data_IF_652086937090
#
_entry.id   IF_652086937090
#
_cell.length_a   1.000
_cell.length_b   1.000
_cell.length_c   1.000
_cell.angle_alpha   90.00
_cell.angle_beta   90.00
_cell.angle_gamma   90.00
#
_symmetry.space_group_name_H-M   'P 1'
#
loop_
_entity.id
_entity.type
_entity.pdbx_description
1 polymer ?
#
# COMPACT_ATOMS: atom_id res chain seq x y z
N UNK A 1 24.21 46.04 -42.81
CA UNK A 1 23.96 45.97 -41.84
C UNK A 1 23.02 46.01 -41.15
N UNK A 2 21.99 45.83 -40.77
CA UNK A 2 20.83 44.96 -41.35
C UNK A 2 19.59 45.17 -40.60
N UNK A 3 18.87 46.07 -40.63
CA UNK A 3 17.53 46.26 -39.83
C UNK A 3 16.76 45.48 -39.89
N UNK A 4 16.74 44.00 -40.72
CA UNK A 4 15.86 42.97 -40.51
C UNK A 4 16.28 42.47 -39.07
N UNK A 5 17.50 42.05 -38.79
CA UNK A 5 17.90 41.96 -37.31
C UNK A 5 16.89 42.24 -36.20
N UNK A 6 16.68 43.38 -36.24
CA UNK A 6 16.20 44.40 -35.09
C UNK A 6 15.23 44.43 -35.10
N UNK A 7 14.26 43.69 -36.37
CA UNK A 7 12.42 43.88 -36.23
C UNK A 7 12.07 42.31 -35.83
N UNK A 8 13.08 41.58 -36.37
CA UNK A 8 12.45 39.80 -35.51
C UNK A 8 12.75 39.59 -34.26
N UNK A 9 13.95 40.84 -33.85
CA UNK A 9 14.04 40.94 -32.12
C UNK A 9 12.73 41.77 -31.34
N UNK A 10 12.68 42.25 -31.99
CA UNK A 10 11.57 43.32 -31.63
C UNK A 10 10.21 42.14 -31.58
N UNK A 11 9.69 41.57 -32.86
CA UNK A 11 8.67 40.59 -33.15
C UNK A 11 8.36 39.61 -31.71
N UNK A 12 10.20 38.63 -31.58
CA UNK A 12 10.08 37.84 -30.96
C UNK A 12 9.93 38.07 -29.30
N UNK A 13 10.18 39.54 -28.77
CA UNK A 13 10.08 39.95 -27.53
C UNK A 13 8.51 40.43 -27.54
N UNK A 14 7.46 40.87 -28.53
CA UNK A 14 6.31 41.24 -28.47
C UNK A 14 5.86 40.08 -28.32
N UNK A 15 5.86 38.92 -28.85
CA UNK A 15 5.15 37.86 -28.97
C UNK A 15 4.94 37.01 -27.38
N UNK A 16 6.48 37.26 -27.27
CA UNK A 16 6.66 36.78 -25.78
C UNK A 16 6.11 37.37 -24.31
N UNK A 17 5.79 38.59 -24.80
CA UNK A 17 4.71 39.70 -23.40
C UNK A 17 3.17 39.51 -23.83
N UNK A 18 2.95 39.09 -24.80
CA UNK A 18 1.36 38.85 -25.02
C UNK A 18 1.00 37.78 -24.36
N UNK A 19 1.94 36.39 -24.52
CA UNK A 19 1.79 35.41 -24.49
C UNK A 19 1.87 35.12 -22.44
N UNK A 20 3.10 36.25 -22.13
CA UNK A 20 2.75 36.23 -20.65
C UNK A 20 1.96 37.05 -19.83
N UNK A 21 0.87 38.15 -20.73
CA UNK A 21 -0.42 38.71 -20.51
C UNK A 21 -1.57 37.64 -20.50
N UNK A 22 -1.53 36.92 -21.61
CA UNK A 22 -2.27 36.24 -21.71
C UNK A 22 -2.80 35.03 -20.39
N UNK A 23 -1.57 34.78 -20.10
CA UNK A 23 -1.54 33.68 -18.51
C UNK A 23 -1.86 34.66 -17.15
N UNK A 24 -1.71 35.53 -17.30
CA UNK A 24 -2.68 36.71 -16.02
C UNK A 24 -3.57 37.09 -15.55
N UNK A 25 -4.64 36.79 -16.65
CA UNK A 25 -5.98 37.10 -16.72
C UNK A 25 -6.76 35.30 -16.33
N UNK A 26 -6.39 35.15 -15.12
CA UNK A 26 -7.26 33.98 -14.54
C UNK A 26 -8.49 34.89 -14.15
N UNK A 27 -9.73 34.82 -15.39
CA UNK A 27 -11.26 35.50 -15.10
C UNK A 27 -11.09 34.79 -13.45
N UNK A 28 -12.01 34.95 -12.42
CA UNK A 28 -12.26 34.86 -10.85
C UNK A 28 -12.96 33.45 -11.53
N UNK A 29 -14.10 33.36 -12.38
CA UNK A 29 -14.97 32.22 -12.86
C UNK A 29 -13.74 30.91 -12.97
N UNK A 30 -12.68 31.29 -13.87
CA UNK A 30 -11.22 30.25 -14.27
C UNK A 30 -10.76 29.97 -13.23
N UNK A 31 -10.85 30.45 -12.24
CA UNK A 31 -9.97 30.07 -11.06
C UNK A 31 -10.74 29.21 -9.80
N UNK A 32 -12.09 29.54 -9.90
CA UNK A 32 -13.25 29.05 -9.46
C UNK A 32 -13.13 27.39 -10.03
N UNK A 33 -12.93 27.71 -11.38
CA UNK A 33 -13.23 26.21 -11.64
C UNK A 33 -12.24 25.32 -11.43
N UNK A 34 -11.03 25.76 -11.41
CA UNK A 34 -9.78 25.21 -10.97
C UNK A 34 -9.54 24.76 -9.60
N UNK A 35 -10.07 25.20 -8.72
CA UNK A 35 -9.91 25.09 -7.91
C UNK A 35 -11.34 23.96 -6.92
N UNK A 36 -12.00 23.87 -7.68
CA UNK A 36 -13.08 22.37 -7.79
C UNK A 36 -12.65 21.45 -7.84
N UNK A 37 -11.89 21.51 -9.18
CA UNK A 37 -11.24 20.27 -9.53
C UNK A 37 -10.40 19.82 -9.15
N UNK A 38 -9.85 20.91 -8.38
CA UNK A 38 -8.54 20.07 -7.49
C UNK A 38 -8.88 19.98 -6.16
N UNK A 39 -9.86 20.28 -5.42
CA UNK A 39 -11.06 19.54 -4.07
C UNK A 39 -11.52 18.53 -4.48
N UNK A 40 -12.17 17.94 -6.01
CA UNK A 40 -12.13 16.63 -6.81
C UNK A 40 -10.98 15.71 -6.86
N UNK A 41 -10.14 16.21 -7.25
CA UNK A 41 -8.86 15.53 -7.47
C UNK A 41 -8.12 14.89 -6.23
N UNK A 42 -8.05 16.25 -5.17
CA UNK A 42 -7.08 15.42 -4.26
C UNK A 42 -7.77 14.41 -3.61
N UNK A 43 -9.29 14.18 -3.03
CA UNK A 43 -9.96 12.79 -3.02
C UNK A 43 -9.65 11.85 -3.72
N UNK A 44 -9.81 11.80 -5.00
CA UNK A 44 -9.73 10.82 -5.84
C UNK A 44 -8.33 10.16 -6.36
N UNK A 45 -7.42 10.66 -6.06
CA UNK A 45 -6.03 10.18 -6.22
C UNK A 45 -5.74 9.91 -4.56
N UNK A 46 -6.14 10.55 -3.67
CA UNK A 46 -6.01 9.70 -1.88
C UNK A 46 -6.61 8.31 -2.22
N UNK A 47 -7.53 7.97 -2.72
CA UNK A 47 -8.51 6.95 -2.90
C UNK A 47 -7.45 5.79 -3.84
N UNK A 48 -7.21 6.40 -4.65
CA UNK A 48 -6.55 5.71 -5.91
C UNK A 48 -4.93 5.40 -5.44
N UNK A 49 -4.26 5.81 -4.64
CA UNK A 49 -2.85 5.60 -3.69
C UNK A 49 -3.17 4.85 -2.93
N UNK A 50 -4.22 4.91 -1.93
CA UNK A 50 -4.66 3.82 -1.02
C UNK A 50 -4.79 2.39 -1.77
N UNK A 51 -5.39 2.10 -2.58
CA UNK A 51 -5.82 1.19 -3.53
C UNK A 51 -4.60 0.69 -4.42
N UNK A 52 -3.53 0.95 -4.66
CA UNK A 52 -2.39 0.92 -5.20
C UNK A 52 -0.92 0.29 -4.07
N UNK A 53 -1.40 0.80 -3.20
CA UNK A 53 -0.81 0.69 -1.30
C UNK A 53 -0.96 -0.83 -1.18
N UNK A 54 -1.81 -1.77 -1.63
CA UNK A 54 -2.44 -2.62 -1.04
C UNK A 54 -3.32 -2.55 0.15
N UNK A 55 -4.01 -1.91 0.26
CA UNK A 55 -5.34 -1.70 1.52
C UNK A 55 -6.55 -1.38 0.79
N UNK A 56 -6.65 -1.84 -0.84
CA UNK A 56 -7.68 -2.13 -1.53
C UNK A 56 -8.20 -3.72 -1.14
N UNK A 57 -9.84 -3.46 -0.69
CA UNK A 57 -10.36 -5.07 -0.37
C UNK A 57 -10.47 -5.30 -1.96
N UNK A 58 -9.76 -6.63 -2.47
CA UNK A 58 -9.62 -7.28 -3.29
C UNK A 58 -10.62 -8.85 -3.15
N UNK A 59 -11.15 -9.12 -1.91
CA UNK A 59 -11.88 -9.73 -1.55
C UNK A 59 -12.64 -9.03 -0.71
N UNK A 60 -14.34 -9.41 -0.87
CA UNK A 60 -15.17 -9.04 -0.47
C UNK A 60 -15.58 -9.42 1.13
N UNK A 61 -15.06 -9.63 1.96
CA UNK A 61 -14.56 -9.80 3.64
C UNK A 61 -14.65 -9.22 4.44
N UNK A 62 -15.30 -9.08 5.62
CA UNK A 62 -15.25 -8.57 6.51
C UNK A 62 -13.84 -8.39 6.66
N UNK A 63 -13.78 -6.77 7.29
CA UNK A 63 -11.96 -6.41 7.37
C UNK A 63 -11.94 -6.58 8.39
N UNK A 64 -10.72 -8.00 8.62
CA UNK A 64 -9.99 -8.00 10.21
C UNK A 64 -9.39 -7.46 10.97
N UNK A 65 -9.20 -7.25 11.86
CA UNK A 65 -8.09 -6.15 12.34
C UNK A 65 -7.18 -7.10 13.13
N UNK A 66 -5.49 -6.93 12.41
CA UNK A 66 -4.67 -7.63 13.33
C UNK A 66 -4.54 -7.53 14.82
N UNK A 67 -4.64 -9.35 15.25
CA UNK A 67 -4.78 -9.16 16.35
C UNK A 67 -3.13 -9.40 16.95
N UNK A 68 -2.72 -8.14 18.44
CA UNK A 68 -1.54 -8.02 18.17
C UNK A 68 -1.43 -9.04 19.57
N UNK A 69 -0.65 -10.17 19.89
CA UNK A 69 -0.97 -10.85 20.55
C UNK A 69 0.79 -10.70 21.47
N UNK A 70 0.74 -10.18 22.60
CA UNK A 70 2.48 -10.40 23.50
C UNK A 70 2.45 -10.96 24.68
N UNK A 71 2.87 -12.24 24.44
CA UNK A 71 3.31 -13.33 25.35
C UNK A 71 4.77 -12.96 25.70
N UNK A 72 4.63 -12.80 27.75
CA UNK A 72 5.71 -12.76 27.92
C UNK A 72 6.02 -13.58 28.99
N UNK A 73 8.01 -14.25 28.33
CA UNK A 73 8.29 -15.05 28.83
C UNK A 73 9.42 -15.10 27.39
N UNK A 74 10.78 -16.71 28.07
CA UNK A 74 11.59 -16.90 26.59
C UNK A 74 10.88 -17.30 25.22
N UNK A 75 11.42 -16.93 24.53
CA UNK A 75 11.02 -17.14 22.94
C UNK A 75 12.14 -18.65 23.23
N UNK A 76 10.84 -20.36 23.03
CA UNK A 76 11.68 -21.46 22.73
C UNK A 76 12.26 -21.27 21.48
N UNK A 77 11.72 -20.92 20.77
CA UNK A 77 12.20 -21.32 18.93
C UNK A 77 11.43 -20.09 17.94
N UNK A 78 12.08 -20.18 16.83
CA UNK A 78 11.78 -18.78 16.07
C UNK A 78 11.48 -19.53 15.01
N UNK A 79 10.35 -19.76 14.37
CA UNK A 79 10.10 -20.79 12.78
C UNK A 79 9.90 -19.46 11.78
N UNK A 80 10.22 -19.71 10.40
CA UNK A 80 9.68 -19.04 9.41
C UNK A 80 9.30 -20.15 8.46
N UNK A 81 8.09 -19.86 8.12
CA UNK A 81 7.02 -20.25 7.06
C UNK A 81 6.76 -19.68 5.72
N UNK A 82 7.10 -20.28 5.18
CA UNK A 82 6.80 -19.71 3.55
C UNK A 82 5.65 -20.38 3.29
N UNK A 83 4.84 -19.75 2.70
CA UNK A 83 3.39 -19.63 2.57
C UNK A 83 2.90 -19.17 1.05
N UNK A 84 2.56 -19.91 -0.09
CA UNK A 84 1.97 -19.43 -1.13
C UNK A 84 0.53 -19.14 -1.30
N UNK A 85 -0.32 -18.86 -1.99
CA UNK A 85 -1.54 -18.22 -1.82
C UNK A 85 -2.00 -16.76 -1.23
N UNK A 86 -1.13 -16.02 -0.82
CA UNK A 86 -1.26 -14.87 -0.17
C UNK A 86 -0.99 -13.67 -1.39
N UNK A 87 -2.63 -12.71 -1.75
CA UNK A 87 -2.28 -12.48 -2.70
C UNK A 87 -2.68 -10.58 -1.91
N UNK A 88 -3.48 -10.20 -0.56
CA UNK A 88 -3.63 -8.90 -0.94
C UNK A 88 -3.50 -8.75 0.94
N UNK A 89 -3.56 -7.77 1.78
CA UNK A 89 -3.34 -7.75 3.47
C UNK A 89 -4.26 -8.59 4.45
N UNK A 90 -5.69 -8.83 3.33
CA UNK A 90 -6.23 -9.26 4.08
C UNK A 90 -5.99 -10.62 4.45
N UNK A 91 -5.43 -11.28 3.42
CA UNK A 91 -5.02 -12.79 3.55
C UNK A 91 -4.01 -12.45 4.56
N UNK A 92 -3.18 -12.02 4.72
CA UNK A 92 -1.85 -11.44 5.36
C UNK A 92 -2.47 -11.64 6.97
N UNK A 93 -3.80 -10.64 7.05
CA UNK A 93 -4.38 -10.51 8.67
C UNK A 93 -4.77 -11.50 9.12
N UNK A 94 -5.58 -12.54 8.55
CA UNK A 94 -6.44 -13.52 8.60
C UNK A 94 -5.30 -14.71 8.93
N UNK A 95 -4.51 -15.06 8.47
CA UNK A 95 -3.65 -15.69 8.65
C UNK A 95 -2.69 -15.49 9.78
N UNK A 96 -2.28 -14.29 9.96
CA UNK A 96 -1.80 -13.62 11.64
C UNK A 96 -2.86 -14.16 12.21
N UNK A 97 -4.04 -13.44 12.65
CA UNK A 97 -4.93 -13.80 13.35
C UNK A 97 -5.51 -15.50 13.85
N UNK A 98 -5.27 -15.94 12.87
CA UNK A 98 -5.73 -17.40 13.09
C UNK A 98 -4.21 -18.40 13.51
N UNK A 99 -2.81 -17.64 12.89
CA UNK A 99 -1.88 -17.93 14.23
C UNK A 99 -1.77 -17.37 15.39
N UNK A 100 -2.36 -16.22 15.55
CA UNK A 100 -2.35 -15.49 17.61
C UNK A 100 -3.23 -16.31 18.12
N UNK A 101 -4.36 -16.67 17.20
CA UNK A 101 -5.44 -17.43 18.53
C UNK A 101 -4.64 -18.56 19.16
N UNK A 102 -3.56 -18.95 18.27
CA UNK A 102 -3.18 -20.65 19.08
C UNK A 102 -2.95 -20.30 20.04
N UNK A 103 -2.30 -21.54 20.98
CA UNK A 103 -1.39 -20.90 22.59
C UNK A 103 -0.23 -21.37 22.61
N UNK A 104 0.24 -20.09 23.59
CA UNK A 104 1.66 -20.12 22.79
C UNK A 104 2.66 -19.79 21.83
N UNK A 105 1.83 -18.92 21.14
CA UNK A 105 2.60 -18.95 19.33
C UNK A 105 1.99 -17.81 19.30
N UNK A 106 3.11 -16.10 19.03
CA UNK A 106 3.08 -15.41 18.39
C UNK A 106 3.90 -14.86 17.16
N UNK A 107 2.76 -14.22 16.04
CA UNK A 107 2.83 -14.76 14.26
C UNK A 107 2.98 -13.48 13.69
N UNK A 108 3.54 -13.42 12.90
CA UNK A 108 4.02 -11.76 12.54
C UNK A 108 3.62 -12.43 10.71
N UNK A 109 3.06 -11.94 9.96
CA UNK A 109 3.19 -12.34 8.43
C UNK A 109 3.47 -11.44 7.30
N UNK A 110 4.37 -11.59 6.89
CA UNK A 110 5.35 -10.41 6.06
C UNK A 110 4.42 -11.06 4.40
N UNK A 111 4.00 -9.94 3.35
CA UNK A 111 2.91 -10.24 2.21
C UNK A 111 3.83 -10.30 1.33
N UNK A 112 4.61 -9.45 1.36
CA UNK A 112 6.14 -9.34 0.59
C UNK A 112 7.36 -10.12 0.11
N UNK A 113 7.36 -10.97 1.63
CA UNK A 113 8.22 -11.78 1.36
C UNK A 113 7.50 -13.43 1.35
N UNK A 114 6.35 -13.60 1.26
CA UNK A 114 5.87 -14.25 1.50
C UNK A 114 5.87 -15.41 2.58
N UNK A 115 5.84 -14.92 3.93
CA UNK A 115 6.66 -15.47 4.90
C UNK A 115 5.47 -15.14 6.09
N UNK A 116 5.85 -16.10 6.96
CA UNK A 116 5.54 -16.19 8.66
C UNK A 116 6.43 -16.31 9.50
N UNK A 117 6.70 -15.45 9.88
CA UNK A 117 7.81 -15.77 11.02
C UNK A 117 7.20 -15.69 12.52
N UNK A 118 7.29 -17.23 12.85
CA UNK A 118 6.37 -17.48 14.20
C UNK A 118 7.23 -17.58 15.39
N UNK A 119 7.56 -17.20 16.26
CA UNK A 119 7.68 -17.20 17.66
C UNK A 119 7.45 -17.93 18.55
N UNK A 120 7.61 -18.90 19.53
CA UNK A 120 7.09 -20.05 20.13
C UNK A 120 7.66 -20.47 20.88
N UNK A 121 6.38 -19.97 21.85
CA UNK A 121 6.90 -19.90 23.53
C UNK A 121 6.63 -21.09 24.58
N UNK A 122 5.49 -21.89 23.79
CA UNK A 122 5.36 -23.40 24.54
C UNK A 122 5.60 -24.71 23.25
N UNK A 123 5.83 -25.49 23.83
CA UNK A 123 5.63 -26.81 22.70
C UNK A 123 4.68 -27.23 21.88
N UNK A 124 4.78 -26.71 20.78
CA UNK A 124 3.74 -26.30 19.85
C UNK A 124 4.42 -27.36 18.46
N UNK A 125 3.35 -28.28 18.05
CA UNK A 125 4.09 -28.92 17.01
C UNK A 125 3.92 -28.12 15.44
N UNK A 126 5.00 -28.32 14.81
CA UNK A 126 4.78 -27.96 13.21
C UNK A 126 3.68 -28.62 12.31
N UNK A 127 3.49 -29.46 12.78
CA UNK A 127 2.03 -29.84 11.85
C UNK A 127 1.04 -29.62 12.40
N UNK A 128 0.91 -29.06 13.72
CA UNK A 128 -0.39 -28.13 13.88
C UNK A 128 -0.12 -26.90 13.03
N UNK A 129 0.81 -25.70 13.30
CA UNK A 129 0.82 -24.83 12.55
C UNK A 129 1.08 -24.60 10.63
N UNK A 130 1.09 -26.22 10.29
CA UNK A 130 1.30 -26.23 8.91
C UNK A 130 -0.65 -26.50 8.73
N UNK A 131 -1.10 -27.62 9.46
CA UNK A 131 -2.45 -27.70 8.98
C UNK A 131 -3.17 -26.25 9.82
N UNK A 132 -3.36 -25.26 10.50
CA UNK A 132 -3.70 -24.53 10.11
C UNK A 132 -3.84 -23.40 9.29
N UNK A 133 -2.20 -23.34 8.92
CA UNK A 133 -2.17 -22.48 7.23
C UNK A 133 -3.19 -22.83 6.23
N UNK A 134 -3.25 -24.49 6.41
CA UNK A 134 -4.08 -25.29 5.00
C UNK A 134 -5.08 -25.42 5.54
N UNK A 135 -6.02 -25.40 6.44
CA UNK A 135 -7.49 -25.04 6.55
C UNK A 135 -7.64 -24.24 6.13
N UNK A 136 -6.88 -22.53 6.21
CA UNK A 136 -7.22 -21.33 5.81
C UNK A 136 -7.11 -21.46 4.25
N UNK A 137 -6.59 -22.62 3.58
CA UNK A 137 -6.92 -22.45 2.13
C UNK A 137 -5.31 -21.80 1.18
N UNK A 138 -4.68 -21.80 2.40
CA UNK A 138 -3.06 -21.66 1.76
C UNK A 138 -2.69 -23.06 1.65
N UNK A 139 -0.94 -22.56 0.93
CA UNK A 139 -0.38 -23.71 0.89
C UNK A 139 1.32 -23.40 1.97
N UNK A 140 1.25 -24.49 2.36
CA UNK A 140 2.88 -24.34 3.02
C UNK A 140 3.96 -24.60 2.02
N UNK A 141 5.05 -23.76 1.70
CA UNK A 141 6.09 -24.72 0.89
C UNK A 141 7.31 -24.78 1.36
N UNK A 142 7.61 -24.16 2.32
CA UNK A 142 8.98 -24.77 3.64
C UNK A 142 8.63 -24.09 4.64
N UNK A 143 9.40 -24.99 5.67
CA UNK A 143 9.19 -24.51 7.33
C UNK A 143 10.57 -24.54 7.65
N UNK A 144 11.45 -23.11 8.38
CA UNK A 144 12.69 -23.02 8.43
C UNK A 144 13.01 -23.02 9.87
#
# INVERSE_FOLDING_TARGET
MSVRRFVYTFLCIKTKEERLKGMTRLNTQTLLIIVILVLILIPAIRTSIKHMKGEGDCCGGPKEKPIRKKISGPVLREVTVHIDGMHCQNCRVRIENHLNEMDGIVAKVNLNKKAATISVYKDVDDLEIQNTIEKLGYTVVSME
#
